data_IF_927675950675
#
_entry.id   IF_927675950675
#
_cell.length_a   1.000
_cell.length_b   1.000
_cell.length_c   1.000
_cell.angle_alpha   90.00
_cell.angle_beta   90.00
_cell.angle_gamma   90.00
#
_symmetry.space_group_name_H-M   'P 1'
#
loop_
_entity.id
_entity.type
_entity.pdbx_description
1 polymer ?
#
# COMPACT_ATOMS: atom_id res chain seq x y z
N UNK A 1 -1.18 -21.66 0.44
CA UNK A 1 0.07 -21.08 0.91
C UNK A 1 -1.72 -20.09 1.66
N UNK A 2 -1.78 -20.01 2.61
CA UNK A 2 -2.62 -19.24 3.57
C UNK A 2 -2.52 -17.83 3.46
N UNK A 3 -2.34 -16.94 2.43
CA UNK A 3 -2.24 -15.63 2.34
C UNK A 3 -2.76 -14.78 3.37
N UNK A 4 -1.98 -14.46 4.84
CA UNK A 4 -3.33 -13.74 5.76
C UNK A 4 -3.85 -12.92 5.22
N UNK A 5 -4.91 -12.70 5.83
CA UNK A 5 -5.91 -11.20 5.42
C UNK A 5 -5.46 -10.21 5.66
N UNK A 6 -4.18 -10.12 6.04
CA UNK A 6 -3.39 -8.75 6.73
C UNK A 6 -3.44 -7.69 5.85
N UNK A 7 -3.86 -6.51 6.10
CA UNK A 7 -3.92 -5.36 4.79
C UNK A 7 -4.68 -5.69 3.89
N UNK A 8 -5.90 -6.65 3.81
CA UNK A 8 -6.06 -7.00 2.46
C UNK A 8 -6.66 -5.59 1.73
N UNK A 9 -7.56 -4.68 2.94
CA UNK A 9 -7.77 -3.37 1.86
C UNK A 9 -6.62 -2.70 1.43
N UNK A 10 -5.49 -2.67 1.76
CA UNK A 10 -4.59 -2.07 0.95
C UNK A 10 -4.20 -2.74 -0.40
N UNK A 11 -4.19 -4.10 -0.28
CA UNK A 11 -3.41 -5.36 -1.45
C UNK A 11 -4.91 -4.93 -2.63
N UNK A 12 -5.89 -4.91 -1.52
CA UNK A 12 -7.46 -4.86 -3.10
C UNK A 12 -7.55 -3.44 -3.95
N UNK A 13 -7.19 -2.09 -2.37
CA UNK A 13 -6.92 -0.64 -3.20
C UNK A 13 -5.67 -0.17 -4.22
N UNK A 14 -4.64 -1.55 -4.04
CA UNK A 14 -3.53 -1.34 -5.00
C UNK A 14 -4.17 -1.30 -6.38
N UNK A 15 -4.24 -1.91 -6.94
CA UNK A 15 -4.93 -2.68 -7.62
C UNK A 15 -3.27 -2.82 -8.66
N UNK A 16 -3.61 -1.91 -9.82
CA UNK A 16 -2.37 -1.78 -10.87
C UNK A 16 -1.40 -0.63 -10.47
N UNK A 17 -1.57 -0.32 -9.31
CA UNK A 17 -0.61 0.94 -8.22
C UNK A 17 0.96 0.03 -8.36
N UNK A 18 2.31 0.55 -9.05
CA UNK A 18 3.43 -0.62 -8.62
C UNK A 18 3.82 -0.22 -7.07
N UNK A 19 4.08 -1.26 -6.49
CA UNK A 19 4.26 -1.12 -4.99
C UNK A 19 5.73 -0.03 -4.78
N UNK A 20 6.81 -0.15 -5.51
CA UNK A 20 7.56 0.97 -5.51
C UNK A 20 7.20 2.58 -5.35
N UNK A 21 6.20 2.79 -6.31
CA UNK A 21 5.44 4.31 -6.24
C UNK A 21 5.27 4.41 -5.34
N UNK A 22 3.94 3.57 -3.95
CA UNK A 22 3.22 3.48 -3.10
C UNK A 22 4.93 4.11 -1.87
N UNK A 23 5.90 3.28 -1.94
CA UNK A 23 7.16 3.32 -0.98
C UNK A 23 7.53 4.47 -1.42
N UNK A 24 7.92 5.10 -2.64
CA UNK A 24 8.18 6.41 -2.89
C UNK A 24 7.87 7.38 -2.20
N UNK A 25 6.47 7.64 -2.41
CA UNK A 25 5.80 8.48 -1.89
C UNK A 25 5.16 8.35 -0.30
N UNK A 26 5.47 7.37 0.05
CA UNK A 26 6.02 6.90 1.51
C UNK A 26 6.65 7.44 1.98
N UNK A 27 8.21 8.18 1.21
CA UNK A 27 9.56 8.08 2.45
C UNK A 27 10.36 6.96 2.47
N UNK A 28 9.95 5.02 1.64
CA UNK A 28 10.96 4.10 2.17
C UNK A 28 11.22 3.63 0.94
N UNK A 29 11.80 2.80 1.26
CA UNK A 29 12.44 1.80 0.40
C UNK A 29 11.62 0.56 -0.14
N UNK A 30 11.06 0.06 -0.96
CA UNK A 30 9.87 -0.82 -1.77
C UNK A 30 9.81 -1.84 -0.84
N UNK A 31 11.21 -2.65 -0.03
CA UNK A 31 11.50 -3.91 0.45
C UNK A 31 10.81 -3.82 2.26
N UNK A 32 11.10 -2.35 2.43
CA UNK A 32 10.19 -1.94 3.41
C UNK A 32 9.05 -1.86 3.83
N UNK A 33 8.04 -1.29 2.43
CA UNK A 33 6.70 -1.29 2.27
C UNK A 33 6.25 -3.24 2.57
N UNK A 34 7.13 -4.07 1.83
CA UNK A 34 6.40 -5.44 1.97
C UNK A 34 7.06 -5.93 3.18
N UNK A 35 7.52 -5.44 3.76
CA UNK A 35 7.82 -6.02 5.71
C UNK A 35 6.81 -5.54 6.46
N UNK A 36 6.44 -4.27 5.92
CA UNK A 36 5.57 -3.98 6.85
C UNK A 36 3.96 -3.94 6.37
N UNK A 37 3.70 -4.89 5.55
CA UNK A 37 2.29 -5.20 4.39
C UNK A 37 2.16 -6.53 5.31
N UNK A 38 3.30 -7.18 6.03
CA UNK A 38 3.21 -8.46 6.23
C UNK A 38 3.03 -8.59 7.78
N UNK A 39 2.95 -7.30 8.62
CA UNK A 39 2.43 -7.00 9.82
C UNK A 39 1.15 -5.89 10.05
N UNK A 40 0.00 -6.27 11.19
CA UNK A 40 -1.24 -5.50 10.84
C UNK A 40 -0.78 -4.16 11.22
N UNK A 41 -1.36 -3.29 10.50
CA UNK A 41 -0.87 -1.77 10.50
C UNK A 41 -2.09 -1.37 11.60
N UNK A 42 -1.69 0.02 12.22
CA UNK A 42 -2.54 0.85 13.08
C UNK A 42 -3.59 1.51 11.54
N UNK A 43 -4.71 1.32 12.53
CA UNK A 43 -5.78 2.60 11.69
C UNK A 43 -4.84 3.52 10.70
N UNK A 44 -4.87 4.20 11.18
CA UNK A 44 -3.65 5.68 11.14
C UNK A 44 -3.27 5.04 9.75
N UNK A 45 -1.65 4.69 9.54
CA UNK A 45 -1.27 4.17 8.59
C UNK A 45 -2.09 3.64 7.70
N UNK A 46 -2.75 2.97 7.81
CA UNK A 46 -3.44 2.22 7.02
C UNK A 46 -4.37 3.61 6.14
N UNK A 47 -5.06 3.94 6.67
CA UNK A 47 -5.92 5.14 5.89
C UNK A 47 -4.86 5.98 5.34
N UNK A 48 -3.51 6.37 5.65
CA UNK A 48 -2.39 7.17 4.79
C UNK A 48 -2.14 6.37 3.97
N UNK A 49 -1.39 5.31 3.72
CA UNK A 49 -1.60 4.03 2.64
C UNK A 49 -2.71 4.31 1.62
N UNK A 50 -4.03 4.04 1.86
CA UNK A 50 -5.12 4.25 1.33
C UNK A 50 -5.34 5.50 0.33
N UNK A 51 -5.23 6.77 1.02
CA UNK A 51 -4.97 8.40 0.25
C UNK A 51 -4.11 8.38 -0.50
N UNK A 52 -2.51 7.52 -0.47
CA UNK A 52 -1.50 7.70 -1.02
C UNK A 52 -2.07 6.80 -2.49
N UNK A 53 -2.57 5.70 -2.31
CA UNK A 53 -3.14 4.77 -3.33
C UNK A 53 -4.09 5.79 -4.15
N UNK A 54 -5.32 5.91 -3.88
CA UNK A 54 -5.90 6.97 -4.23
C UNK A 54 -5.27 8.06 -5.32
N UNK A 55 -4.18 8.62 -4.66
CA UNK A 55 -3.77 10.15 -5.55
C UNK A 55 -2.77 9.33 -6.38
N UNK A 56 -2.55 7.92 -6.07
CA UNK A 56 -1.39 7.79 -7.37
C UNK A 56 -2.17 7.20 -8.71
N UNK A 57 -3.17 6.46 -8.17
CA UNK A 57 -4.49 5.79 -9.06
C UNK A 57 -5.25 7.51 -10.15
N UNK A 58 -5.45 8.59 -9.13
CA UNK A 58 -5.57 9.74 -10.38
C UNK A 58 -4.37 10.54 -11.21
N UNK A 59 -3.26 10.20 -10.65
CA UNK A 59 -2.08 10.94 -11.36
C UNK A 59 -1.95 9.28 -12.47
N UNK A 60 -2.29 8.71 -12.17
CA UNK A 60 -2.22 7.38 -13.50
C UNK A 60 -2.92 7.50 -14.29
N UNK A 61 -4.31 7.64 -14.20
CA UNK A 61 -5.39 7.66 -14.32
C UNK A 61 -6.03 5.75 -14.74
N UNK A 62 -5.57 5.15 -13.60
CA UNK A 62 -6.19 4.07 -13.25
C UNK A 62 -7.19 3.78 -11.95
#
# INVERSE_FOLDING_TARGET
MKYHSRNEEIRRAKGSVPNWLIAEKLGIHENSLYLILRQELPKEKKEEILKIIEALKQELGV
#
